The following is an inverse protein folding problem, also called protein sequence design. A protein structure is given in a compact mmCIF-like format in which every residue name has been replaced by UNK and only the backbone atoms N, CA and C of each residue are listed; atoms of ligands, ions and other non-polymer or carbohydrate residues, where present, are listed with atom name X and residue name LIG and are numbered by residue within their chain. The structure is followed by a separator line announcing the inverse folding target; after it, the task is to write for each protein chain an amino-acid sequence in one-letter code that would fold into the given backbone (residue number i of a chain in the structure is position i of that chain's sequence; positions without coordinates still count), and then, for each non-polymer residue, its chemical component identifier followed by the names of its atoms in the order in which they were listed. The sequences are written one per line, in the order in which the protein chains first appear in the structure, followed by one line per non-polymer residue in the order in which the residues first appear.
data_IF_349185912258
#
_entry.id   IF_349185912258
#
_cell.length_a   1.000
_cell.length_b   1.000
_cell.length_c   1.000
_cell.angle_alpha   90.00
_cell.angle_beta   90.00
_cell.angle_gamma   90.00
#
_symmetry.space_group_name_H-M   'P 1'
#
loop_
_entity.id
_entity.type
_entity.pdbx_description
1 polymer ?
#
# COMPACT_ATOMS: atom_id res chain seq x y z
N UNK A 1 -3.11 -15.05 0.47
CA UNK A 1 -3.80 -14.52 -0.19
C UNK A 1 -3.38 -13.49 -1.57
N UNK A 2 -3.88 -13.82 -2.82
CA UNK A 2 -2.96 -13.35 -3.89
C UNK A 2 -3.64 -11.83 -3.90
N UNK A 3 -3.13 -10.90 -5.25
CA UNK A 3 -3.16 -9.68 -4.86
C UNK A 3 -4.79 -9.21 -5.31
N UNK A 4 -5.12 -10.05 -6.32
CA UNK A 4 -7.21 -9.65 -6.59
C UNK A 4 -7.59 -10.20 -4.92
N UNK A 5 -7.20 -11.00 -4.18
CA UNK A 5 -8.06 -11.71 -3.32
C UNK A 5 -7.75 -10.29 -2.27
N UNK A 6 -6.58 -9.74 -2.00
CA UNK A 6 -5.95 -9.05 -1.04
C UNK A 6 -6.81 -7.35 -1.57
N UNK A 7 -6.95 -7.29 -3.08
CA UNK A 7 -7.85 -5.68 -3.68
C UNK A 7 -9.18 -6.22 -3.12
N UNK A 8 -9.89 -7.68 -3.17
CA UNK A 8 -11.16 -7.39 -2.82
C UNK A 8 -11.30 -7.57 -1.08
N UNK A 9 -10.58 -7.98 -0.31
CA UNK A 9 -10.60 -7.83 0.93
C UNK A 9 -10.83 -6.20 1.52
N UNK A 10 -9.58 -5.51 0.78
CA UNK A 10 -9.64 -4.07 0.85
C UNK A 10 -10.96 -3.18 0.92
N UNK A 11 -11.06 -3.47 -0.87
CA UNK A 11 -12.81 -3.00 -0.91
C UNK A 11 -13.64 -3.37 -0.04
N UNK A 12 -14.18 -4.50 0.75
CA UNK A 12 -14.99 -5.18 1.51
C UNK A 12 -14.61 -4.16 2.69
N UNK A 13 -13.43 -4.11 3.27
CA UNK A 13 -13.53 -3.65 4.79
C UNK A 13 -13.35 -1.96 4.28
N UNK A 14 -13.22 -1.47 3.37
CA UNK A 14 -13.34 -0.06 3.56
C UNK A 14 -14.93 0.29 3.22
N UNK A 15 -15.83 -0.08 2.42
CA UNK A 15 -17.25 -0.54 2.61
C UNK A 15 -17.90 -0.26 3.76
N UNK A 16 -17.18 -1.95 4.61
CA UNK A 16 -17.52 -2.13 5.95
C UNK A 16 -17.26 -1.35 6.78
N UNK A 17 -16.21 0.18 6.75
CA UNK A 17 -15.43 0.68 7.61
C UNK A 17 -16.31 2.19 7.32
N UNK A 18 -17.01 2.48 6.30
CA UNK A 18 -17.41 3.21 5.74
C UNK A 18 -16.44 4.46 4.86
N UNK A 19 -15.17 3.50 4.56
CA UNK A 19 -13.68 4.28 4.10
C UNK A 19 -14.55 4.56 2.67
N UNK A 20 -15.13 4.03 1.81
CA UNK A 20 -15.59 4.49 0.86
C UNK A 20 -16.34 5.59 0.16
N UNK A 21 -16.40 6.48 1.87
CA UNK A 21 -17.11 7.82 1.05
C UNK A 21 -15.91 8.93 0.79
N UNK A 22 -14.51 8.19 1.27
CA UNK A 22 -13.57 9.39 1.01
C UNK A 22 -12.85 9.95 -0.01
N UNK A 23 -12.69 10.86 -0.40
CA UNK A 23 -12.38 11.10 -2.25
C UNK A 23 -10.85 10.62 -2.50
N UNK A 24 -11.05 10.29 -3.99
CA UNK A 24 -9.52 10.20 -4.52
C UNK A 24 -8.45 11.05 -3.53
N UNK A 25 -8.61 12.08 -3.92
CA UNK A 25 -7.57 13.42 -3.07
C UNK A 25 -7.86 13.04 -2.03
N UNK A 26 -8.73 12.69 -0.81
CA UNK A 26 -8.60 12.47 0.80
C UNK A 26 -7.62 11.13 0.71
N UNK A 27 -7.96 10.10 -0.03
CA UNK A 27 -7.32 9.01 0.18
C UNK A 27 -5.58 9.04 -0.44
N UNK A 28 -5.50 9.88 -1.16
CA UNK A 28 -4.25 10.50 -1.88
C UNK A 28 -3.59 11.24 -0.38
N UNK A 29 -3.97 12.01 0.07
CA UNK A 29 -3.13 12.74 1.21
C UNK A 29 -3.36 11.39 2.67
N UNK A 30 -3.87 11.09 2.80
CA UNK A 30 -3.71 9.51 3.61
C UNK A 30 -2.26 8.34 3.51
N UNK A 31 -2.52 8.46 2.46
CA UNK A 31 -1.30 7.32 1.89
C UNK A 31 -0.09 7.92 1.98
N UNK A 32 -0.03 9.66 1.22
CA UNK A 32 1.19 10.65 1.99
C UNK A 32 1.71 10.27 3.23
N UNK A 33 0.73 10.93 3.76
CA UNK A 33 0.60 10.82 5.72
C UNK A 33 1.50 9.35 5.92
N UNK A 34 0.86 8.21 5.46
CA UNK A 34 1.17 7.17 6.08
C UNK A 34 3.09 6.69 5.69
N UNK A 35 3.34 6.89 4.19
CA UNK A 35 4.64 7.17 3.75
C UNK A 35 5.36 8.08 4.76
N UNK A 36 4.99 9.47 5.27
CA UNK A 36 5.62 10.10 5.83
C UNK A 36 6.11 9.06 7.55
N UNK A 37 5.32 8.72 7.99
CA UNK A 37 5.07 7.85 9.22
C UNK A 37 5.95 6.45 9.03
N UNK A 38 5.86 5.96 7.74
CA UNK A 38 6.83 4.84 7.52
C UNK A 38 8.40 5.32 7.16
N UNK A 39 8.71 6.69 6.45
CA UNK A 39 9.76 6.82 6.89
C UNK A 39 10.76 7.29 8.41
N UNK A 40 9.84 8.19 8.80
CA UNK A 40 10.08 8.06 10.15
C UNK A 40 10.43 7.25 10.75
N UNK A 41 9.55 5.82 11.06
CA UNK A 41 9.70 4.53 11.87
C UNK A 41 10.99 3.89 11.03
N UNK A 42 11.11 3.79 9.54
CA UNK A 42 12.81 3.23 8.96
C UNK A 42 14.43 4.36 10.04
N UNK A 43 13.96 5.36 9.78
CA UNK A 43 15.00 6.10 10.49
C UNK A 43 15.09 5.53 11.96
N UNK A 44 14.37 5.37 12.91
CA UNK A 44 14.21 5.01 14.00
C UNK A 44 14.96 3.60 13.78
N UNK A 45 14.37 3.05 13.67
CA UNK A 45 14.77 1.47 13.46
C UNK A 45 16.62 1.40 12.71
N UNK A 46 17.04 2.36 12.37
CA UNK A 46 18.18 2.63 11.16
C UNK A 46 18.94 2.63 12.60
N UNK A 47 18.45 4.05 13.68
CA UNK A 47 19.33 4.32 14.51
C UNK A 47 19.55 3.43 15.73
N UNK A 48 17.99 2.99 16.08
CA UNK A 48 18.04 1.91 17.54
C UNK A 48 17.61 0.94 17.11
N UNK A 49 18.02 -0.09 16.55
CA UNK A 49 17.72 -1.32 15.66
C UNK A 49 17.13 -2.28 17.67
N UNK A 50 15.90 -2.36 16.84
CA UNK A 50 14.95 -2.92 18.34
C UNK A 50 13.76 -4.31 17.83
N UNK A 51 13.64 -5.50 17.55
CA UNK A 51 12.45 -6.65 17.40
C UNK A 51 11.44 -6.02 17.43
N UNK A 52 11.00 -5.19 18.35
CA UNK A 52 9.42 -4.62 18.38
C UNK A 52 9.15 -3.37 17.15
N UNK A 53 10.20 -2.57 17.16
CA UNK A 53 10.17 -1.77 16.50
C UNK A 53 10.54 -2.17 14.86
N UNK A 54 11.04 -3.19 14.87
CA UNK A 54 10.75 -3.91 13.46
C UNK A 54 9.26 -3.97 12.79
N UNK A 55 8.78 -4.98 14.31
CA UNK A 55 7.29 -5.48 14.01
C UNK A 55 6.13 -4.42 13.45
N UNK A 56 6.56 -3.34 14.37
CA UNK A 56 5.44 -2.03 13.96
C UNK A 56 6.02 -1.83 12.33
N UNK A 57 7.24 -1.48 12.36
CA UNK A 57 7.49 -1.07 11.09
C UNK A 57 6.61 -2.09 9.95
N UNK A 58 6.97 -3.28 9.99
CA UNK A 58 5.99 -4.35 9.04
C UNK A 58 4.19 -3.58 8.96
N UNK A 59 3.85 -3.09 10.30
CA UNK A 59 2.68 -2.93 10.54
C UNK A 59 2.40 -1.15 9.37
N UNK A 60 3.27 -0.50 9.39
CA UNK A 60 3.26 0.69 8.91
C UNK A 60 3.73 0.79 7.49
N UNK A 61 4.24 -0.65 7.05
CA UNK A 61 4.42 -1.03 5.45
C UNK A 61 2.66 -2.22 5.13
N UNK A 62 2.31 -1.87 5.87
CA UNK A 62 1.03 -2.89 5.71
C UNK A 62 -0.15 -1.49 5.34
N UNK A 63 0.01 -0.65 5.55
CA UNK A 63 -1.17 0.36 6.40
C UNK A 63 -0.74 1.23 4.60
N UNK A 64 0.60 1.58 4.62
CA UNK A 64 1.30 2.16 3.02
C UNK A 64 0.72 1.16 1.55
N UNK A 65 0.16 -0.05 1.84
CA UNK A 65 0.27 -0.87 0.73
C UNK A 65 -1.54 -0.90 0.97
N UNK A 66 -1.99 -0.87 2.16
CA UNK A 66 -3.78 -0.97 2.54
C UNK A 66 -4.07 0.19 1.69
N UNK A 67 -3.42 1.13 1.78
CA UNK A 67 -3.99 2.87 1.13
C UNK A 67 -3.50 2.73 -0.23
N UNK A 68 -2.93 2.06 -1.39
CA UNK A 68 -2.60 1.91 -2.50
C UNK A 68 -3.69 1.68 -2.90
N UNK A 69 -4.17 0.18 -2.23
CA UNK A 69 -4.91 -0.79 -3.09
C UNK A 69 -6.49 -0.12 -2.67
N UNK A 70 -6.72 0.40 -1.94
CA UNK A 70 -7.90 1.39 -1.56
C UNK A 70 -7.78 2.54 -2.68
N UNK A 71 -6.81 3.09 -3.12
CA UNK A 71 -6.81 4.07 -4.34
C UNK A 71 -6.98 3.39 -5.32
N UNK A 72 -6.43 2.14 -5.41
CA UNK A 72 -6.75 2.20 -7.07
C UNK A 72 -8.55 1.31 -7.39
N UNK A 73 -8.85 0.72 -6.13
CA UNK A 73 -10.49 0.59 -5.91
C UNK A 73 -11.60 1.65 -6.63
N UNK A 74 -10.68 2.79 -5.82
CA UNK A 74 -11.69 4.25 -6.34
C UNK A 74 -11.22 4.50 -7.80
N UNK A 75 -10.18 4.06 -8.32
CA UNK A 75 -9.99 4.46 -9.64
C UNK A 75 -10.22 3.48 -10.45
N UNK A 76 -10.82 2.39 -10.12
CA UNK A 76 -11.26 1.57 -11.23
C UNK A 76 -10.09 0.89 -11.40
N UNK A 77 -8.76 0.41 -11.11
CA UNK A 77 -7.82 0.20 -11.45
C UNK A 77 -7.61 -1.94 -10.78
N UNK A 78 -7.52 -2.54 -11.79
CA UNK A 78 -7.00 -4.10 -11.56
C UNK A 78 -5.51 -4.34 -11.36
N UNK A 79 -5.05 -4.45 -9.94
CA UNK A 79 -3.88 -4.11 -9.91
C UNK A 79 -3.19 -5.20 -9.96
N UNK A 80 -4.26 -6.66 -10.07
CA UNK A 80 -3.66 -7.50 -10.23
C UNK A 80 -2.83 -7.92 -11.99
N UNK A 81 -3.67 -7.13 -12.66
CA UNK A 81 -3.61 -7.24 -14.11
C UNK A 81 -2.27 -6.28 -14.50
N UNK A 82 -2.04 -5.21 -13.73
CA UNK A 82 -1.20 -4.01 -13.74
C UNK A 82 0.14 -4.53 -13.32
N UNK A 83 0.30 -5.42 -11.94
CA UNK A 83 1.37 -5.57 -11.33
C UNK A 83 2.06 -7.17 -12.27
N UNK A 84 0.54 -8.02 -13.40
CA UNK A 84 1.85 -9.00 -14.04
C UNK A 84 2.32 -8.29 -15.34
N UNK A 85 1.10 -7.34 -15.88
CA UNK A 85 2.11 -6.39 -17.19
C UNK A 85 3.10 -5.97 -16.56
N UNK A 86 3.41 -5.30 -15.46
CA UNK A 86 4.42 -4.43 -14.84
C UNK A 86 5.45 -5.48 -14.91
N UNK A 87 5.70 -6.69 -14.24
CA UNK A 87 6.60 -7.56 -14.69
C UNK A 87 7.09 -8.10 -15.61
N UNK A 88 6.17 -8.46 -16.45
CA UNK A 88 6.58 -9.06 -17.81
C UNK A 88 7.45 -7.52 -18.60
N UNK A 89 7.18 -6.14 -18.42
CA UNK A 89 7.90 -5.45 -18.71
C UNK A 89 9.52 -5.33 -18.12
N UNK A 90 9.11 -5.23 -16.37
CA UNK A 90 10.49 -5.12 -16.39
C UNK A 90 11.07 -6.14 -16.42
N UNK A 91 11.55 -7.18 -16.97
CA UNK A 91 11.79 -8.79 -17.22
C UNK A 91 12.67 -8.45 -18.48
N UNK A 92 11.91 -8.10 -19.32
CA UNK A 92 12.28 -7.49 -20.93
C UNK A 92 12.62 -6.27 -20.54
N UNK A 93 12.84 -5.32 -19.80
CA UNK A 93 13.73 -4.34 -19.99
C UNK A 93 15.30 -4.55 -19.37
N UNK A 94 15.88 -3.50 -20.11
CA UNK A 94 17.60 -3.69 -20.16
C UNK A 94 17.57 -2.69 -18.93
N UNK A 95 18.62 -2.79 -18.04
CA UNK A 95 18.64 -1.97 -16.79
C UNK A 95 20.09 -1.55 -16.66
N UNK A 96 20.63 -0.33 -16.78
CA UNK A 96 21.69 0.90 -16.84
C UNK A 96 21.71 1.81 -15.77
#
# INVERSE_FOLDING_TARGET
MNTSEFQQYVREFSELKGFDTSTIEQRMLYLMTEVGELSKEVLSVSFHPDAEKKENLGYEMYDVVWNIFDLANKLGIDLDQAFRRKREINDNRTWE
#
